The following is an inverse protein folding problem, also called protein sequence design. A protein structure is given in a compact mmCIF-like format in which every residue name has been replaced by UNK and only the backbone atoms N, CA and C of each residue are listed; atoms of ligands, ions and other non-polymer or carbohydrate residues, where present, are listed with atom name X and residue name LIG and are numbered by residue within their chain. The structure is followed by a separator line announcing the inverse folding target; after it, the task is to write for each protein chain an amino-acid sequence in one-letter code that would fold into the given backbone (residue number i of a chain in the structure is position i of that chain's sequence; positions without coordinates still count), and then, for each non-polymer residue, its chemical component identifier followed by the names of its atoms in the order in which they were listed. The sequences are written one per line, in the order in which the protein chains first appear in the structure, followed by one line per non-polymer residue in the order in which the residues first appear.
data_IF_283968622007
#
_entry.id   IF_283968622007
#
_cell.length_a   1.000
_cell.length_b   1.000
_cell.length_c   1.000
_cell.angle_alpha   90.00
_cell.angle_beta   90.00
_cell.angle_gamma   90.00
#
_symmetry.space_group_name_H-M   'P 1'
#
loop_
_entity.id
_entity.type
_entity.pdbx_description
1 polymer ?
#
# COMPACT_ATOMS: atom_id res chain seq x y z
N UNK A 1 1.25 15.77 -28.18
CA UNK A 1 1.17 14.67 -27.61
C UNK A 1 2.19 14.19 -26.59
N UNK A 2 1.76 14.33 -25.04
CA UNK A 2 2.17 14.34 -24.15
C UNK A 2 2.26 12.86 -23.83
N UNK A 3 3.95 12.08 -23.44
CA UNK A 3 3.79 11.11 -22.77
C UNK A 3 4.74 10.87 -21.51
N UNK A 4 4.22 10.48 -20.88
CA UNK A 4 4.87 10.35 -19.29
C UNK A 4 4.92 9.12 -19.15
N UNK A 5 6.31 8.53 -18.62
CA UNK A 5 6.54 7.44 -18.13
C UNK A 5 6.91 7.79 -16.90
N UNK A 6 6.47 7.04 -15.65
CA UNK A 6 6.60 6.68 -14.03
C UNK A 6 7.11 5.55 -13.80
N UNK A 7 8.37 5.22 -13.20
CA UNK A 7 8.55 3.99 -12.95
C UNK A 7 8.74 4.32 -11.00
N UNK A 8 8.19 3.67 -10.19
CA UNK A 8 8.56 3.38 -8.74
C UNK A 8 9.66 2.47 -8.26
N UNK A 9 10.57 2.31 -7.68
CA UNK A 9 11.81 1.76 -8.07
C UNK A 9 12.59 1.64 -6.34
N UNK A 10 12.05 2.12 -5.48
CA UNK A 10 12.88 2.63 -4.18
C UNK A 10 12.56 0.70 -3.17
N UNK A 11 13.77 0.82 -2.21
CA UNK A 11 13.90 0.00 -1.56
C UNK A 11 12.99 0.32 -0.31
N UNK A 12 13.12 -1.35 0.74
CA UNK A 12 12.35 -0.99 1.62
C UNK A 12 13.44 -0.10 2.72
N UNK A 13 13.10 -0.12 3.31
CA UNK A 13 14.04 0.62 4.66
C UNK A 13 14.58 -0.52 5.89
N UNK A 14 13.55 -1.95 5.73
CA UNK A 14 14.38 -3.54 6.20
C UNK A 14 13.93 -4.33 4.53
N UNK A 15 14.50 -4.80 4.00
CA UNK A 15 14.19 -5.79 3.17
C UNK A 15 13.14 -6.90 3.85
N UNK A 16 12.53 -7.98 2.93
CA UNK A 16 12.13 -9.40 3.24
C UNK A 16 13.25 -10.03 3.23
N UNK A 17 13.21 -11.08 3.91
CA UNK A 17 14.16 -12.10 3.73
C UNK A 17 13.69 -13.06 2.75
N UNK A 18 14.14 -13.34 1.51
CA UNK A 18 13.92 -13.94 0.61
C UNK A 18 13.30 -15.81 1.03
N UNK A 19 14.55 -16.09 1.73
CA UNK A 19 13.77 -17.21 2.21
C UNK A 19 12.85 -17.70 2.85
N UNK A 20 11.57 -16.44 3.30
CA UNK A 20 10.50 -16.37 3.55
C UNK A 20 9.19 -16.24 2.49
N UNK A 21 9.89 -16.40 1.38
CA UNK A 21 9.03 -15.67 0.10
C UNK A 21 8.73 -17.12 -0.35
N UNK A 22 7.43 -17.42 -0.86
CA UNK A 22 6.89 -18.67 -1.38
C UNK A 22 5.59 -18.62 -1.75
N UNK A 23 4.98 -19.32 -2.38
CA UNK A 23 3.57 -19.72 -2.51
C UNK A 23 2.44 -19.45 -1.56
N UNK A 24 1.34 -18.77 -1.97
CA UNK A 24 0.41 -18.62 -0.66
C UNK A 24 -1.19 -18.45 -1.62
N UNK A 25 -1.87 -18.77 -1.07
CA UNK A 25 -3.74 -18.57 -1.55
C UNK A 25 -3.64 -16.91 -1.51
N UNK A 26 -4.18 -16.99 -2.61
CA UNK A 26 -5.21 -15.50 -2.97
C UNK A 26 -6.73 -15.08 -3.15
N UNK A 27 -7.57 -14.77 -2.48
CA UNK A 27 -8.83 -15.38 -1.90
C UNK A 27 -9.05 -14.18 -2.76
N UNK A 28 -9.75 -14.29 -4.28
CA UNK A 28 -10.00 -13.36 -5.20
C UNK A 28 -11.66 -13.03 -5.04
N UNK A 29 -12.19 -14.17 -4.09
CA UNK A 29 -13.77 -14.15 -3.80
C UNK A 29 -13.47 -15.03 -2.80
N UNK A 30 -14.61 -14.80 -1.82
CA UNK A 30 -15.22 -15.36 -0.43
C UNK A 30 -14.58 -16.99 -0.96
N UNK A 31 -14.78 -17.64 -1.61
CA UNK A 31 -14.82 -19.29 -2.26
C UNK A 31 -13.62 -19.12 -3.13
N UNK A 32 -13.45 -18.24 -4.05
CA UNK A 32 -12.19 -18.83 -4.88
C UNK A 32 -10.82 -18.10 -4.46
N UNK A 33 -9.86 -18.94 -4.70
CA UNK A 33 -8.40 -18.83 -4.53
C UNK A 33 -7.53 -19.06 -5.36
N UNK A 34 -6.53 -17.93 -5.67
CA UNK A 34 -5.34 -18.40 -6.95
C UNK A 34 -3.92 -18.50 -5.99
N UNK A 35 -3.47 -19.27 -6.77
CA UNK A 35 -1.32 -19.00 -6.14
C UNK A 35 -0.80 -17.66 -6.39
N UNK A 36 -0.51 -16.81 -5.42
CA UNK A 36 0.45 -16.13 -5.63
C UNK A 36 1.52 -16.13 -4.72
N UNK A 37 2.58 -15.29 -4.98
CA UNK A 37 4.14 -15.63 -4.44
C UNK A 37 4.09 -14.23 -3.55
N UNK A 38 4.06 -14.74 -2.04
CA UNK A 38 3.67 -13.71 -1.07
C UNK A 38 5.44 -13.71 -0.32
N UNK A 39 5.73 -12.70 0.07
CA UNK A 39 7.19 -11.83 0.27
C UNK A 39 6.73 -12.00 2.29
N UNK A 40 7.53 -12.76 3.20
CA UNK A 40 6.92 -12.63 4.40
C UNK A 40 8.05 -12.28 5.16
N UNK A 41 8.20 -11.26 6.35
CA UNK A 41 8.42 -10.67 7.69
C UNK A 41 7.92 -10.23 8.86
N UNK A 42 8.76 -10.60 9.97
CA UNK A 42 8.58 -9.78 11.19
C UNK A 42 9.05 -8.70 11.36
N UNK A 43 8.48 -7.77 11.72
CA UNK A 43 8.80 -5.93 11.77
C UNK A 43 7.67 -5.20 12.54
N UNK A 44 8.24 -4.41 13.30
CA UNK A 44 7.90 -3.01 13.82
C UNK A 44 7.21 -2.33 12.78
N UNK A 45 5.88 -1.97 12.12
CA UNK A 45 5.35 -1.39 11.57
C UNK A 45 4.21 -0.42 12.23
N UNK A 46 3.68 0.89 11.45
CA UNK A 46 2.88 1.21 11.58
C UNK A 46 1.09 0.20 11.19
N UNK A 47 0.34 0.01 12.27
CA UNK A 47 -0.21 -0.32 12.05
C UNK A 47 -2.18 0.18 12.90
N UNK A 48 -2.78 0.21 12.11
CA UNK A 48 -4.36 0.66 12.75
C UNK A 48 -5.51 -0.30 12.11
N UNK A 49 -6.52 -0.87 13.38
CA UNK A 49 -7.51 -1.12 12.55
C UNK A 49 -8.29 -0.18 12.71
N UNK A 50 -9.25 -0.31 11.07
CA UNK A 50 -10.32 0.57 10.58
C UNK A 50 -11.21 0.05 11.19
N UNK A 51 -12.24 0.06 11.83
CA UNK A 51 -13.56 -0.70 11.88
C UNK A 51 -14.61 -0.19 11.00
N UNK A 52 -15.00 -0.48 10.31
CA UNK A 52 -16.14 0.01 9.08
C UNK A 52 -17.31 -0.04 10.42
N UNK A 53 -18.93 0.64 10.01
CA UNK A 53 -19.83 0.51 10.91
C UNK A 53 -20.57 -0.88 10.43
N UNK A 54 -21.51 -1.04 11.33
CA UNK A 54 -22.48 -2.30 10.83
C UNK A 54 -22.51 -3.24 9.38
N UNK A 55 -21.98 -3.96 9.74
CA UNK A 55 -22.10 -5.16 8.58
C UNK A 55 -20.48 -5.83 8.27
N UNK A 56 -19.33 -5.45 9.18
CA UNK A 56 -17.93 -6.02 9.12
C UNK A 56 -17.16 -5.55 7.89
N UNK A 57 -17.47 -4.04 7.33
CA UNK A 57 -16.65 -3.36 6.82
C UNK A 57 -15.41 -2.77 6.79
N UNK A 58 -14.86 -3.64 7.89
CA UNK A 58 -13.28 -2.56 8.34
C UNK A 58 -12.48 -3.01 7.74
N UNK A 59 -11.35 -2.28 7.94
CA UNK A 59 -10.14 -2.74 6.96
C UNK A 59 -8.92 -2.95 8.13
N UNK A 60 -7.50 -3.26 7.49
CA UNK A 60 -6.56 -3.20 8.31
C UNK A 60 -5.41 -1.91 7.57
N UNK A 61 -5.34 -0.71 8.23
CA UNK A 61 -3.81 -0.09 7.92
C UNK A 61 -2.43 -0.72 8.14
N UNK A 62 -1.97 -0.72 7.69
CA UNK A 62 -0.28 -1.66 7.07
C UNK A 62 0.78 -0.84 6.56
N UNK A 63 1.52 0.27 7.49
CA UNK A 63 2.14 0.95 6.49
C UNK A 63 3.76 0.48 6.56
N UNK A 64 4.36 0.52 5.75
CA UNK A 64 5.79 0.36 5.53
C UNK A 64 6.61 0.55 4.68
N UNK A 65 7.68 1.31 5.60
CA UNK A 65 8.67 2.46 5.39
C UNK A 65 9.33 1.96 4.28
N UNK A 66 9.70 3.02 3.03
CA UNK A 66 10.69 2.91 2.22
C UNK A 66 11.98 3.12 2.55
N UNK A 67 13.39 3.31 2.70
CA UNK A 67 14.21 3.95 2.80
C UNK A 67 14.57 5.35 2.51
N UNK A 68 15.12 6.09 3.10
CA UNK A 68 15.25 7.22 2.89
C UNK A 68 14.74 8.20 4.34
N UNK A 69 15.41 8.58 4.66
CA UNK A 69 15.13 10.03 6.03
C UNK A 69 15.35 11.29 5.62
N UNK A 70 14.61 11.94 6.37
CA UNK A 70 14.78 13.56 6.30
C UNK A 70 16.12 14.07 6.88
N UNK A 71 16.32 15.30 7.12
CA UNK A 71 16.82 16.03 7.91
C UNK A 71 17.31 15.58 8.96
N UNK A 72 15.78 15.09 9.62
CA UNK A 72 15.42 15.19 10.95
C UNK A 72 15.40 13.01 11.30
N UNK A 73 16.39 12.57 10.76
CA UNK A 73 16.29 11.26 10.74
C UNK A 73 14.92 10.92 10.41
N UNK A 74 13.59 11.12 10.27
CA UNK A 74 12.45 10.43 10.12
C UNK A 74 12.27 9.79 8.98
N UNK A 75 11.67 8.65 9.39
CA UNK A 75 11.25 7.54 7.40
C UNK A 75 9.87 8.55 7.14
N UNK A 76 10.49 9.20 5.80
CA UNK A 76 9.50 9.82 4.44
C UNK A 76 8.31 9.01 3.62
N UNK A 77 8.33 8.39 3.65
CA UNK A 77 8.30 7.36 2.25
C UNK A 77 7.59 5.89 2.75
N UNK A 78 6.21 5.68 2.65
CA UNK A 78 5.84 4.63 3.38
C UNK A 78 4.57 4.11 1.94
N UNK A 79 4.58 2.76 2.09
CA UNK A 79 4.08 1.72 1.31
C UNK A 79 2.91 1.65 2.25
N UNK A 80 1.53 1.89 1.89
CA UNK A 80 0.50 2.11 2.91
C UNK A 80 -0.41 1.34 2.60
N UNK A 81 -0.83 -0.28 2.68
CA UNK A 81 -2.50 -1.27 2.67
C UNK A 81 -3.16 -1.10 3.24
N UNK A 82 -4.50 -0.91 2.33
CA UNK A 82 -5.36 -1.01 2.74
C UNK A 82 -6.22 -2.69 2.78
N UNK A 83 -6.27 -3.13 3.80
CA UNK A 83 -6.78 -4.50 3.66
C UNK A 83 -7.61 -4.58 3.89
N UNK A 84 -8.78 -5.14 3.59
CA UNK A 84 -10.43 -4.95 3.53
C UNK A 84 -10.52 -6.32 4.86
N UNK A 85 -11.49 -6.74 5.67
CA UNK A 85 -11.25 -7.75 6.51
C UNK A 85 -12.31 -8.78 5.78
N UNK A 86 -12.42 -8.57 4.77
CA UNK A 86 -13.72 -9.26 3.45
C UNK A 86 -12.88 -9.59 2.30
N UNK A 87 -12.98 -10.76 2.07
CA UNK A 87 -12.26 -10.52 0.37
C UNK A 87 -12.94 -9.88 -0.90
N UNK A 88 -14.78 -10.07 -0.44
CA UNK A 88 -15.61 -9.05 -1.51
C UNK A 88 -16.16 -8.51 -1.12
N UNK A 89 -15.54 -6.95 -0.16
CA UNK A 89 -15.38 -6.01 0.02
C UNK A 89 -14.79 -5.32 -1.13
N UNK A 90 -16.07 -3.71 -1.40
CA UNK A 90 -15.70 -3.11 -2.12
C UNK A 90 -14.47 -1.85 -1.78
N UNK A 91 -13.85 -2.26 -2.47
CA UNK A 91 -12.48 -1.86 -2.79
C UNK A 91 -12.65 0.24 -2.73
N UNK A 92 -13.98 0.90 -3.51
CA UNK A 92 -13.94 2.06 -3.70
C UNK A 92 -14.95 2.40 -2.66
N UNK A 93 -15.76 1.39 -1.55
CA UNK A 93 -15.32 2.35 -0.50
C UNK A 93 -14.43 2.48 0.49
N UNK A 94 -13.63 1.37 0.53
CA UNK A 94 -12.63 1.14 1.40
C UNK A 94 -11.99 2.14 1.67
N UNK A 95 -11.76 2.75 0.26
CA UNK A 95 -10.86 4.04 -0.11
C UNK A 95 -11.57 5.51 0.12
N UNK A 96 -12.92 5.56 0.30
CA UNK A 96 -13.63 6.90 0.80
C UNK A 96 -13.93 6.52 2.51
N UNK A 97 -13.82 5.63 2.73
CA UNK A 97 -13.84 5.01 4.26
C UNK A 97 -12.35 5.76 4.67
N UNK A 98 -11.49 5.25 3.93
CA UNK A 98 -10.21 5.70 4.62
C UNK A 98 -9.95 7.07 4.63
N UNK A 99 -10.02 7.46 3.16
CA UNK A 99 -9.42 9.26 2.87
C UNK A 99 -10.74 10.08 3.52
N UNK A 100 -11.62 9.90 3.57
CA UNK A 100 -12.61 10.70 4.42
C UNK A 100 -13.40 10.53 5.72
N UNK A 101 -13.43 9.40 6.07
CA UNK A 101 -13.33 8.66 7.23
C UNK A 101 -12.43 9.01 8.52
N UNK A 102 -11.23 7.38 8.43
CA UNK A 102 -10.38 7.64 9.14
C UNK A 102 -9.48 8.71 9.05
N UNK A 103 -8.79 8.53 7.51
CA UNK A 103 -8.07 10.30 7.37
C UNK A 103 -8.56 11.48 7.37
N UNK A 104 -9.76 11.83 6.97
CA UNK A 104 -10.34 13.17 7.65
C UNK A 104 -9.53 13.89 6.53
N UNK A 105 -9.43 13.73 5.38
CA UNK A 105 -8.58 14.54 4.47
C UNK A 105 -6.51 14.68 4.61
N UNK A 106 -6.59 14.00 5.98
CA UNK A 106 -4.93 14.05 6.20
C UNK A 106 -4.04 13.17 6.77
N UNK A 107 -4.03 11.73 5.56
CA UNK A 107 -3.78 10.49 5.69
C UNK A 107 -2.22 11.01 6.56
N UNK A 108 -1.76 11.67 6.44
CA UNK A 108 0.01 12.23 6.91
C UNK A 108 -0.40 12.11 9.00
N UNK A 109 -1.53 12.78 9.23
CA UNK A 109 -1.56 12.92 10.24
C UNK A 109 -2.35 11.66 10.97
N UNK A 110 -3.01 10.96 10.02
CA UNK A 110 -3.64 9.76 10.65
C UNK A 110 -2.20 8.51 10.75
N UNK A 111 -1.27 8.23 9.73
CA UNK A 111 0.04 7.58 9.79
C UNK A 111 0.53 8.07 10.96
N UNK A 112 1.03 9.28 11.40
CA UNK A 112 1.72 9.90 12.77
C UNK A 112 1.10 9.19 13.91
N UNK A 113 -0.07 8.67 13.98
CA UNK A 113 -0.89 8.74 14.71
C UNK A 113 -1.23 6.95 15.21
N UNK A 114 -0.76 6.11 14.01
CA UNK A 114 -0.76 4.79 14.08
C UNK A 114 0.31 4.28 15.06
N UNK A 115 -0.39 3.08 15.92
CA UNK A 115 0.93 2.62 16.87
C UNK A 115 1.68 1.82 15.85
N UNK A 116 3.18 1.97 16.31
CA UNK A 116 4.20 1.00 15.74
C UNK A 116 4.34 -0.47 16.67
N UNK A 117 3.87 -1.09 15.72
CA UNK A 117 3.90 -2.82 16.38
C UNK A 117 4.53 -3.93 15.57
N UNK A 118 4.62 -5.11 16.44
CA UNK A 118 5.16 -5.98 15.53
C UNK A 118 4.42 -6.92 15.05
N UNK A 119 4.83 -7.48 13.62
CA UNK A 119 3.60 -7.83 12.82
C UNK A 119 4.48 -8.70 12.32
N UNK A 120 3.70 -9.53 12.22
CA UNK A 120 3.82 -10.74 11.05
C UNK A 120 3.32 -10.62 9.66
N UNK A 121 3.68 -10.47 8.77
CA UNK A 121 2.77 -9.71 7.79
C UNK A 121 3.40 -10.75 6.85
N UNK A 122 2.37 -11.32 5.62
CA UNK A 122 2.27 -11.30 4.01
C UNK A 122 1.68 -10.73 2.96
N UNK A 123 2.89 -9.86 1.95
CA UNK A 123 2.53 -8.76 1.02
C UNK A 123 3.16 -9.94 -0.08
N UNK A 124 1.74 -9.26 -1.13
CA UNK A 124 2.22 -10.52 -2.79
C UNK A 124 3.21 -9.68 -3.06
N UNK A 125 3.80 -10.50 -4.06
CA UNK A 125 5.08 -10.03 -4.97
C UNK A 125 4.37 -9.95 -5.68
N UNK A 126 4.83 -8.50 -6.36
CA UNK A 126 4.28 -7.61 -7.60
C UNK A 126 5.65 -7.49 -8.56
N UNK A 127 5.69 -7.85 -9.80
CA UNK A 127 6.31 -7.56 -10.64
C UNK A 127 6.14 -7.08 -12.17
N UNK A 128 6.26 -5.70 -12.32
CA UNK A 128 5.83 -5.40 -13.53
C UNK A 128 4.93 -4.79 -13.74
N UNK A 129 4.19 -4.53 -12.58
CA UNK A 129 2.77 -3.72 -12.67
C UNK A 129 2.45 -2.98 -13.55
N UNK A 130 2.29 -2.71 -14.36
CA UNK A 130 1.91 -1.71 -15.73
C UNK A 130 0.73 -1.01 -15.64
N UNK A 131 0.45 0.12 -15.79
CA UNK A 131 -0.74 0.73 -15.70
C UNK A 131 -0.53 1.49 -17.03
N UNK A 132 -1.26 1.96 -18.32
CA UNK A 132 -1.39 2.89 -19.22
C UNK A 132 -2.36 3.69 -19.26
N UNK A 133 -2.40 4.75 -18.73
CA UNK A 133 -3.84 5.74 -18.31
C UNK A 133 -4.05 7.17 -19.86
N UNK A 134 -5.07 6.91 -20.44
CA UNK A 134 -5.32 7.70 -21.59
C UNK A 134 -6.37 9.03 -20.65
N UNK A 135 -5.42 10.42 -20.74
CA UNK A 135 -5.45 11.22 -19.71
C UNK A 135 -6.84 12.15 -20.30
N UNK A 136 -7.12 11.95 -21.51
CA UNK A 136 -8.08 12.52 -22.47
C UNK A 136 -9.57 11.44 -22.21
N UNK A 137 -9.82 10.67 -21.74
CA UNK A 137 -10.87 9.63 -21.30
C UNK A 137 -11.17 9.98 -19.43
N UNK A 138 -10.17 10.65 -19.05
CA UNK A 138 -10.22 10.76 -17.77
C UNK A 138 -10.99 12.56 -17.37
N UNK A 139 -10.32 13.32 -18.60
CA UNK A 139 -10.85 14.61 -18.31
C UNK A 139 -11.78 14.94 -19.31
N UNK A 140 -12.41 13.95 -19.73
CA UNK A 140 -13.88 14.52 -21.26
C UNK A 140 -14.72 15.37 -20.47
N UNK A 141 -14.62 15.42 -18.64
CA UNK A 141 -15.72 16.29 -18.45
C UNK A 141 -14.71 17.25 -18.09
N UNK A 142 -14.13 17.85 -18.23
CA UNK A 142 -13.08 19.10 -17.91
C UNK A 142 -12.67 19.68 -19.33
N UNK A 143 -12.69 19.28 -20.30
CA UNK A 143 -12.31 19.73 -21.49
C UNK A 143 -13.16 20.15 -22.77
N UNK A 144 -13.87 21.24 -23.00
CA UNK A 144 -14.95 21.76 -24.18
C UNK A 144 -14.43 21.28 -25.66
N UNK A 145 -15.21 20.76 -25.97
CA UNK A 145 -15.29 20.35 -27.46
C UNK A 145 -15.20 20.88 -28.36
N UNK A 146 -13.59 21.11 -28.43
CA UNK A 146 -13.12 22.10 -29.45
C UNK A 146 -12.18 21.14 -29.98
N UNK A 147 -11.74 21.63 -31.35
CA UNK A 147 -11.28 20.59 -32.48
C UNK A 147 -9.98 20.43 -32.03
N UNK A 148 -9.35 21.33 -31.48
CA UNK A 148 -7.98 21.48 -30.83
C UNK A 148 -7.54 20.59 -29.50
N UNK A 149 -8.55 19.73 -29.01
CA UNK A 149 -8.48 18.99 -27.55
C UNK A 149 -8.42 17.49 -27.63
N UNK A 150 -7.82 17.40 -29.22
CA UNK A 150 -7.78 15.69 -29.82
C UNK A 150 -5.97 15.38 -29.03
N UNK A 151 -5.18 15.84 -28.03
CA UNK A 151 -3.77 16.36 -28.36
C UNK A 151 -3.70 14.27 -27.46
N UNK A 152 -3.42 13.72 -27.81
CA UNK A 152 -2.88 12.29 -27.28
C UNK A 152 -2.21 12.18 -25.93
N UNK A 153 -2.43 12.34 -24.94
CA UNK A 153 -2.07 12.23 -23.80
C UNK A 153 -2.17 11.22 -22.50
N UNK A 154 -0.63 10.27 -22.79
CA UNK A 154 -0.94 8.86 -22.16
C UNK A 154 0.10 8.84 -20.72
N UNK A 155 -0.25 8.12 -19.83
CA UNK A 155 0.56 8.34 -19.18
C UNK A 155 1.01 6.87 -18.06
N UNK A 156 2.36 6.28 -18.69
CA UNK A 156 2.63 5.07 -18.46
C UNK A 156 2.91 4.99 -16.85
N UNK A 157 2.54 4.24 -16.05
CA UNK A 157 3.02 4.37 -14.34
C UNK A 157 3.40 2.11 -14.12
N UNK A 158 4.44 2.31 -13.90
CA UNK A 158 5.43 0.89 -13.86
C UNK A 158 6.07 1.03 -11.84
N UNK A 159 5.57 -0.40 -11.04
CA UNK A 159 5.76 0.02 -10.21
C UNK A 159 6.04 -1.78 -9.85
N UNK A 160 7.39 -2.19 -8.77
CA UNK A 160 7.60 -3.48 -8.40
C UNK A 160 7.50 -3.34 -7.15
N UNK A 161 6.87 -4.45 -6.21
CA UNK A 161 6.81 -4.82 -5.36
C UNK A 161 7.90 -6.02 -4.53
N UNK A 162 8.48 -6.54 -4.43
CA UNK A 162 9.91 -7.49 -3.96
C UNK A 162 10.63 -7.00 -2.77
N UNK A 163 12.09 -8.35 -3.03
CA UNK A 163 12.07 -8.20 -1.46
C UNK A 163 13.23 -7.28 -0.94
N UNK A 164 13.28 -6.31 -1.83
CA UNK A 164 14.93 -5.43 -1.81
C UNK A 164 14.60 -4.12 -0.64
N UNK A 165 15.77 -4.28 -0.08
CA UNK A 165 15.71 -3.61 0.95
C UNK A 165 16.91 -3.37 1.50
N UNK A 166 16.88 -2.51 2.65
CA UNK A 166 18.29 -1.95 3.50
C UNK A 166 18.51 -3.32 4.39
N UNK A 167 19.87 -3.61 4.35
CA UNK A 167 20.23 -4.54 5.39
C UNK A 167 20.20 -3.54 6.80
N UNK A 168 18.86 -3.31 7.19
CA UNK A 168 18.92 -1.95 8.92
C UNK A 168 18.76 -2.84 9.83
N UNK A 169 19.58 -2.52 10.67
CA UNK A 169 19.60 -3.15 12.23
C UNK A 169 18.29 -2.55 12.69
N UNK A 170 17.34 -2.98 14.10
CA UNK A 170 16.72 -3.44 14.04
C UNK A 170 15.93 -1.75 14.30
N UNK A 171 14.96 -1.28 14.78
CA UNK A 171 14.94 0.31 15.40
C UNK A 171 14.76 -0.27 16.74
N UNK A 172 16.11 0.43 17.44
CA UNK A 172 16.31 0.07 18.87
C UNK A 172 15.37 1.09 19.35
N UNK A 173 14.30 0.27 19.69
CA UNK A 173 13.19 1.17 20.38
C UNK A 173 13.76 0.50 21.63
N UNK A 174 13.70 1.25 23.12
CA UNK A 174 14.45 0.24 24.01
C UNK A 174 12.97 0.12 24.66
N UNK A 175 12.78 -1.00 24.34
CA UNK A 175 11.28 -2.13 24.51
C UNK A 175 11.02 -3.18 25.21
N UNK A 176 11.85 -3.06 26.22
CA UNK A 176 11.11 -4.45 27.37
C UNK A 176 10.98 -6.30 26.59
N UNK A 177 12.35 -6.76 26.74
CA UNK A 177 12.22 -8.15 26.41
C UNK A 177 11.50 -8.61 27.51
N UNK A 178 10.19 -8.37 27.64
CA UNK A 178 9.31 -9.51 28.36
C UNK A 178 7.48 -9.22 28.24
N UNK A 179 7.04 -9.57 27.68
CA UNK A 179 5.99 -10.65 27.66
C UNK A 179 5.97 -11.17 26.04
N UNK A 180 5.11 -12.15 26.39
CA UNK A 180 5.16 -12.80 25.41
C UNK A 180 3.06 -12.48 24.58
N UNK A 181 3.76 -11.39 23.87
CA UNK A 181 2.68 -10.92 23.48
C UNK A 181 2.51 -11.32 22.22
N UNK A 182 1.49 -12.15 22.25
CA UNK A 182 0.44 -12.77 20.72
C UNK A 182 1.20 -11.56 19.21
N UNK A 183 2.12 -12.06 18.64
CA UNK A 183 2.18 -11.43 17.17
C UNK A 183 1.25 -11.12 16.92
N UNK A 184 0.99 -9.97 16.29
CA UNK A 184 -0.24 -9.69 15.34
C UNK A 184 -0.01 -10.19 14.04
N UNK A 185 -0.83 -11.17 13.39
CA UNK A 185 -0.38 -11.46 11.75
C UNK A 185 -1.56 -10.77 10.70
N UNK A 186 -0.79 -10.05 10.10
CA UNK A 186 -2.24 -9.55 8.92
C UNK A 186 -1.12 -10.03 7.77
N UNK A 187 -2.27 -10.70 6.44
CA UNK A 187 -2.03 -11.25 5.25
C UNK A 187 -2.75 -10.60 4.17
N UNK A 188 -2.11 -9.95 3.36
CA UNK A 188 -2.41 -9.27 2.22
C UNK A 188 -2.73 -10.15 1.04
N UNK A 189 -4.06 -10.98 1.54
CA UNK A 189 -3.94 -12.24 0.54
C UNK A 189 -5.35 -12.46 0.57
N UNK A 190 -5.96 -11.31 -0.51
CA UNK A 190 -7.40 -10.42 -1.09
C UNK A 190 -7.19 -9.41 -1.45
N UNK A 191 -8.49 -8.87 -2.54
CA UNK A 191 -8.10 -7.90 -3.22
C UNK A 191 -8.17 -6.88 -1.85
N UNK A 192 -7.25 -5.92 -2.40
CA UNK A 192 -7.12 -4.65 -1.53
C UNK A 192 -6.50 -3.62 -2.16
N UNK A 193 -6.42 -2.26 -1.75
CA UNK A 193 -6.01 -0.69 -2.38
C UNK A 193 -4.58 -0.65 -1.55
N UNK A 194 -2.95 -0.67 -2.07
CA UNK A 194 -1.83 0.21 -1.86
C UNK A 194 -1.98 1.65 -1.87
N UNK A 195 -0.98 2.16 -1.49
CA UNK A 195 -0.49 3.38 -2.31
C UNK A 195 0.62 3.87 -1.67
N UNK A 196 1.72 4.74 -1.96
CA UNK A 196 2.86 4.95 -1.96
C UNK A 196 2.78 6.42 -1.55
N UNK A 197 3.08 6.66 -0.21
CA UNK A 197 2.72 8.19 0.96
C UNK A 197 4.04 8.84 1.10
N UNK A 198 4.51 10.30 0.76
CA UNK A 198 5.15 10.63 0.98
C UNK A 198 4.67 11.92 1.77
N UNK A 199 5.21 11.60 3.19
CA UNK A 199 5.10 12.52 4.61
C UNK A 199 5.54 13.85 4.37
N UNK A 200 6.43 13.95 3.65
CA UNK A 200 7.18 15.54 3.57
C UNK A 200 6.35 16.53 2.77
N UNK A 201 5.72 15.90 1.82
CA UNK A 201 4.69 16.66 0.76
C UNK A 201 3.36 16.51 1.13
N UNK A 202 3.32 15.68 2.03
CA UNK A 202 1.95 14.69 2.19
C UNK A 202 0.74 14.65 0.83
N UNK A 203 1.54 13.68 0.31
CA UNK A 203 0.55 12.95 -1.20
C UNK A 203 0.92 11.78 -1.20
N UNK A 204 -0.50 11.11 -1.95
CA UNK A 204 -0.33 9.65 -2.08
C UNK A 204 0.51 10.44 -3.57
N UNK A 205 1.55 9.61 -3.65
CA UNK A 205 2.07 9.60 -5.01
C UNK A 205 1.76 8.31 -6.43
N UNK A 206 1.26 7.50 -6.01
CA UNK A 206 1.20 6.19 -6.49
C UNK A 206 -0.09 5.22 -5.59
N UNK A 207 -1.04 4.75 -6.70
CA UNK A 207 -2.05 3.65 -5.99
C UNK A 207 -1.83 2.52 -6.59
N UNK A 208 -2.19 1.21 -6.23
CA UNK A 208 -2.22 -0.33 -6.31
C UNK A 208 -3.45 -0.50 -5.67
N UNK A 209 -4.54 -1.18 -6.73
CA UNK A 209 -5.39 -2.11 -6.90
C UNK A 209 -5.44 -2.83 -7.60
N UNK A 210 -5.09 -4.10 -6.93
CA UNK A 210 -5.06 -5.45 -6.74
C UNK A 210 -6.60 -6.53 -6.12
N UNK A 211 -6.80 -6.90 -7.53
CA UNK A 211 -7.83 -7.68 -7.20
C UNK A 211 -7.68 -9.29 -7.26
N UNK A 212 -6.24 -9.75 -7.25
CA UNK A 212 -6.12 -10.71 -8.03
C UNK A 212 -5.98 -11.41 -9.38
N UNK A 213 -6.13 -10.25 -10.51
CA UNK A 213 -6.79 -10.74 -11.67
C UNK A 213 -5.15 -9.87 -12.23
#
# INVERSE_FOLDING_TARGET
IYVSLVHFADQWNRRFPEKNTGEGKFYVENRKTISRVFMRKTDYMRHRVCEGGDGGYGFDLVAIPYAGMDQNKELTRYMVYLVPRRADADLGRIWKDFFYGAAKGDPGKLLRSCHLKMIDLDVPKIEGLRSDIVLSEILRGTHGSGPEGAAGSRVSVCIDVNERGMDGSALEDSGCACCAHKVEKVRINRPYIAFVFDMRINRVLFVVKDTGY
#
